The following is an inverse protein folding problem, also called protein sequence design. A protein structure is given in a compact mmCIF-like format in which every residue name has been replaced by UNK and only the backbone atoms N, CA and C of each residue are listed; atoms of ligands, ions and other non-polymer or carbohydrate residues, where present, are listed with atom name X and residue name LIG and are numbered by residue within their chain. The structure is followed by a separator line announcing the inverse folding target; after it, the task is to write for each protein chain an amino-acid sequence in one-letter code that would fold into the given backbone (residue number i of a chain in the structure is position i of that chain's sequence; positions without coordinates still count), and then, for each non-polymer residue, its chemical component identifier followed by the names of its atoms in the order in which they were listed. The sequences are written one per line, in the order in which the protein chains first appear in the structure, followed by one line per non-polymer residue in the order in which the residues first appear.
data_IF_266614329604
#
_entry.id   IF_266614329604
#
_cell.length_a   1.000
_cell.length_b   1.000
_cell.length_c   1.000
_cell.angle_alpha   90.00
_cell.angle_beta   90.00
_cell.angle_gamma   90.00
#
_symmetry.space_group_name_H-M   'P 1'
#
loop_
_entity.id
_entity.type
_entity.pdbx_description
1 polymer ?
#
# COMPACT_ATOMS: atom_id res chain seq x y z
N UNK A 1 6.44 17.30 6.03
CA UNK A 1 7.08 16.22 5.27
C UNK A 1 5.90 15.52 5.33
N UNK A 2 5.83 14.67 3.81
CA UNK A 2 4.52 14.12 4.19
C UNK A 2 4.86 12.53 4.66
N UNK A 3 3.57 11.37 4.86
CA UNK A 3 3.98 10.19 5.47
C UNK A 3 4.78 9.19 4.87
N UNK A 4 4.63 9.52 3.52
CA UNK A 4 5.81 8.28 2.92
C UNK A 4 7.28 8.73 2.82
N UNK A 5 7.07 9.97 2.84
CA UNK A 5 8.44 10.61 3.10
C UNK A 5 9.42 10.23 4.75
N UNK A 6 8.54 10.41 5.75
CA UNK A 6 8.34 10.06 6.92
C UNK A 6 8.98 8.58 7.27
N UNK A 7 8.32 7.99 6.64
CA UNK A 7 8.14 6.47 7.08
C UNK A 7 8.84 6.41 6.47
N UNK A 8 9.33 5.78 4.58
CA UNK A 8 9.97 5.27 3.85
C UNK A 8 11.36 5.92 3.34
N UNK A 9 11.43 7.24 3.47
CA UNK A 9 12.92 7.85 3.29
C UNK A 9 14.06 8.07 4.39
N UNK A 10 13.74 7.39 5.38
CA UNK A 10 15.12 7.16 5.78
C UNK A 10 15.28 5.40 5.36
N UNK A 11 14.61 4.64 5.19
CA UNK A 11 14.90 3.13 5.06
C UNK A 11 15.21 3.44 3.95
N UNK A 12 15.43 4.22 2.64
CA UNK A 12 15.60 4.17 1.03
C UNK A 12 17.06 4.86 1.05
N UNK A 13 17.54 5.41 2.07
CA UNK A 13 18.90 6.22 2.66
C UNK A 13 19.65 5.30 3.11
N UNK A 14 19.25 4.03 3.91
CA UNK A 14 19.77 3.26 5.03
C UNK A 14 19.93 1.69 3.89
N UNK A 15 19.38 1.42 3.82
CA UNK A 15 18.98 0.63 2.65
C UNK A 15 17.93 0.04 1.69
N UNK A 16 18.07 0.95 0.27
CA UNK A 16 16.96 0.56 -0.52
C UNK A 16 16.69 -0.91 -1.26
N UNK A 17 17.41 -1.73 -1.08
CA UNK A 17 17.61 -3.13 -1.42
C UNK A 17 16.67 -4.24 -0.57
N UNK A 18 16.68 -3.60 0.97
CA UNK A 18 16.08 -4.87 1.85
C UNK A 18 14.86 -4.68 1.15
N UNK A 19 14.01 -6.25 1.12
CA UNK A 19 12.50 -6.33 1.16
C UNK A 19 12.09 -5.67 2.51
N UNK A 20 10.71 -5.15 1.92
CA UNK A 20 10.15 -4.07 3.00
C UNK A 20 8.74 -4.51 2.57
N UNK A 21 8.26 -5.74 1.88
CA UNK A 21 6.85 -5.62 1.61
C UNK A 21 7.46 -7.61 0.92
N UNK A 22 6.82 -8.44 1.71
CA UNK A 22 6.60 -10.09 0.48
C UNK A 22 4.99 -10.56 0.77
N UNK A 23 4.69 -10.34 -0.25
CA UNK A 23 3.28 -11.11 -0.16
C UNK A 23 2.64 -12.12 -1.04
N UNK A 24 2.17 -12.97 -0.16
CA UNK A 24 2.06 -14.71 -0.54
C UNK A 24 0.30 -14.56 -0.72
N UNK A 25 0.74 -14.88 -1.73
CA UNK A 25 -1.01 -15.34 -2.06
C UNK A 25 -1.56 -16.80 -2.82
N UNK A 26 -2.04 -17.19 -1.06
CA UNK A 26 -2.48 -18.95 -1.72
C UNK A 26 -2.61 -19.63 -2.40
N UNK A 27 -4.14 -18.60 -2.70
CA UNK A 27 -4.97 -19.32 -4.04
C UNK A 27 -4.29 -19.11 -5.05
N UNK A 28 -3.58 -17.91 -4.95
CA UNK A 28 -2.90 -17.91 -6.73
C UNK A 28 -2.09 -19.09 -6.90
N UNK A 29 -0.93 -19.38 -5.73
CA UNK A 29 0.03 -19.52 -5.56
C UNK A 29 1.18 -18.56 -5.52
N UNK A 30 1.36 -17.67 -5.70
CA UNK A 30 2.30 -16.54 -5.83
C UNK A 30 2.84 -15.99 -4.17
N UNK A 31 4.29 -15.67 -4.58
CA UNK A 31 5.07 -15.33 -3.72
C UNK A 31 5.74 -13.98 -4.29
N UNK A 32 5.20 -12.46 -3.88
CA UNK A 32 6.10 -11.68 -4.74
C UNK A 32 6.83 -11.00 -3.62
N UNK A 33 8.34 -10.09 -3.49
CA UNK A 33 8.94 -9.55 -2.54
C UNK A 33 8.98 -7.99 -3.66
N UNK A 34 9.01 -7.11 -2.63
CA UNK A 34 9.53 -5.51 -3.05
C UNK A 34 10.53 -5.14 -2.28
N UNK A 35 11.14 -4.14 -2.33
CA UNK A 35 12.58 -3.55 -1.81
C UNK A 35 11.65 -2.34 -1.70
N UNK A 36 12.76 -1.72 -0.65
CA UNK A 36 12.33 -0.43 -0.39
C UNK A 36 12.12 0.36 -1.45
N UNK A 37 13.33 0.22 -2.36
CA UNK A 37 13.38 0.79 -3.69
C UNK A 37 12.31 0.50 -4.89
N UNK A 38 11.99 -0.69 -5.06
CA UNK A 38 10.68 -1.21 -5.73
C UNK A 38 9.75 -0.52 -5.21
N UNK A 39 9.08 -0.56 -4.18
CA UNK A 39 8.08 -0.12 -3.30
C UNK A 39 8.30 1.40 -3.43
N UNK A 40 9.04 1.88 -3.22
CA UNK A 40 9.62 3.36 -3.77
C UNK A 40 9.18 3.89 -5.21
N UNK A 41 9.33 3.37 -5.90
CA UNK A 41 8.70 3.53 -7.26
C UNK A 41 7.83 3.00 -7.56
N UNK A 42 7.13 2.05 -7.35
CA UNK A 42 5.35 2.02 -7.11
C UNK A 42 4.74 3.09 -6.96
N UNK A 43 5.03 3.99 -5.57
CA UNK A 43 4.32 4.75 -4.50
C UNK A 43 4.95 5.85 -5.43
N UNK A 44 5.65 6.63 -6.11
CA UNK A 44 6.45 7.21 -7.16
C UNK A 44 5.09 7.79 -8.10
N UNK A 45 5.71 6.34 -8.76
CA UNK A 45 4.43 6.56 -9.99
C UNK A 45 2.63 6.55 -9.67
N UNK A 46 2.53 6.43 -8.36
CA UNK A 46 1.10 6.33 -8.03
C UNK A 46 0.50 7.91 -7.87
N UNK A 47 1.76 8.10 -7.54
CA UNK A 47 1.81 9.93 -6.77
C UNK A 47 1.38 10.63 -8.08
N UNK A 48 2.58 10.60 -8.92
CA UNK A 48 2.87 11.13 -10.29
C UNK A 48 1.26 11.21 -11.36
N UNK A 49 1.00 9.89 -11.13
CA UNK A 49 -0.41 9.21 -11.75
C UNK A 49 -1.45 10.20 -10.97
N UNK A 50 -2.07 10.37 -9.71
CA UNK A 50 -2.93 11.03 -8.91
C UNK A 50 -2.66 12.29 -9.26
N UNK A 51 -1.60 12.88 -9.28
CA UNK A 51 -1.55 14.25 -9.18
C UNK A 51 -1.39 14.81 -11.12
N UNK A 52 -0.77 13.85 -11.44
CA UNK A 52 -0.36 14.43 -13.17
C UNK A 52 -2.03 14.36 -14.24
N UNK A 53 -2.82 13.52 -14.08
CA UNK A 53 -4.13 12.70 -14.71
C UNK A 53 -5.08 13.04 -13.96
N UNK A 54 -5.34 12.50 -12.77
CA UNK A 54 -6.78 12.86 -11.81
C UNK A 54 -6.67 14.64 -10.84
N UNK A 55 -5.61 15.12 -10.87
CA UNK A 55 -5.65 16.20 -10.53
C UNK A 55 -5.89 16.55 -9.17
N UNK A 56 -5.55 15.02 -8.53
CA UNK A 56 -5.17 14.77 -7.17
C UNK A 56 -4.44 15.84 -6.14
N UNK A 57 -4.91 17.08 -5.23
CA UNK A 57 -4.05 17.79 -4.50
C UNK A 57 -4.49 17.75 -3.23
N UNK A 58 -2.93 18.03 -2.59
CA UNK A 58 -2.99 17.67 -1.29
C UNK A 58 -3.98 18.42 -0.82
N UNK A 59 -4.57 17.25 0.61
CA UNK A 59 -5.78 17.33 1.59
C UNK A 59 -7.18 16.74 0.63
N UNK A 60 -6.78 16.51 -0.93
CA UNK A 60 -8.30 15.83 -1.12
C UNK A 60 -8.21 14.30 -1.18
N UNK A 61 -9.25 13.87 -0.97
CA UNK A 61 -9.93 11.98 -0.49
C UNK A 61 -9.38 11.16 -1.59
N UNK A 62 -8.67 10.18 -1.20
CA UNK A 62 -8.36 9.22 -2.17
C UNK A 62 -9.41 7.77 -1.27
N UNK A 63 -10.16 7.05 -1.98
CA UNK A 63 -10.51 5.83 -1.36
C UNK A 63 -9.73 4.64 -2.31
N UNK A 64 -9.21 4.02 -0.82
CA UNK A 64 -8.68 2.70 -1.07
C UNK A 64 -9.48 1.57 -0.88
N UNK A 65 -10.65 0.97 -1.91
CA UNK A 65 -11.20 -0.28 -1.46
C UNK A 65 -10.44 -1.69 -1.79
N UNK A 66 -9.33 -1.56 -1.38
CA UNK A 66 -8.34 -2.34 -2.13
C UNK A 66 -7.90 -3.60 -0.91
N UNK A 67 -7.79 -5.11 -1.03
CA UNK A 67 -6.89 -5.62 -0.07
C UNK A 67 -5.99 -5.51 0.20
N UNK A 68 -5.62 -6.19 1.50
CA UNK A 68 -3.99 -6.24 2.10
C UNK A 68 -3.40 -6.95 0.61
N UNK A 69 -2.03 -5.99 0.02
CA UNK A 69 -1.69 -6.84 -1.19
C UNK A 69 -0.35 -5.78 -1.55
N UNK A 70 1.00 -6.40 -2.31
CA UNK A 70 1.74 -5.49 -2.34
C UNK A 70 1.68 -4.32 -3.82
N UNK A 71 0.19 -4.29 -4.62
CA UNK A 71 0.04 -3.28 -5.07
C UNK A 71 -0.36 -2.21 -3.94
N UNK A 72 -1.35 -2.78 -3.55
CA UNK A 72 -1.97 -1.91 -2.14
C UNK A 72 -1.08 -1.15 -1.44
N UNK A 73 0.35 -1.37 -1.25
CA UNK A 73 1.01 -0.85 -0.39
C UNK A 73 1.62 0.49 -1.63
N UNK A 74 1.41 0.33 -2.60
CA UNK A 74 2.09 1.16 -3.53
C UNK A 74 1.38 2.10 -3.47
N UNK A 75 -0.11 1.74 -3.82
CA UNK A 75 -1.10 2.95 -3.99
C UNK A 75 -1.15 3.62 -2.72
N UNK A 76 -1.02 3.12 -1.64
CA UNK A 76 -1.18 3.76 -0.78
C UNK A 76 -0.20 5.05 0.03
N UNK A 77 0.98 4.35 -0.39
CA UNK A 77 2.30 5.12 0.16
C UNK A 77 2.25 5.96 -1.00
N UNK A 78 1.73 5.86 -2.12
CA UNK A 78 1.22 7.22 -3.43
C UNK A 78 0.91 8.24 -3.42
N UNK A 79 -0.47 7.99 -3.22
CA UNK A 79 -1.31 8.93 -2.18
C UNK A 79 -1.25 9.44 -1.38
N UNK A 80 -0.52 9.17 -0.11
CA UNK A 80 -0.08 9.84 0.95
C UNK A 80 1.23 10.45 0.33
N UNK A 81 1.90 10.25 -0.59
CA UNK A 81 3.37 10.84 -1.29
C UNK A 81 2.62 12.20 -1.89
N UNK A 82 0.67 11.86 -2.54
CA UNK A 82 0.59 13.19 -2.90
C UNK A 82 0.01 14.41 -2.43
N UNK A 83 0.16 13.71 -1.04
CA UNK A 83 -0.65 14.67 -0.11
C UNK A 83 -1.94 14.43 0.51
N UNK A 84 -2.42 13.41 -0.01
CA UNK A 84 -4.33 13.19 -0.13
C UNK A 84 -4.28 12.35 1.48
N UNK A 85 -5.85 12.66 1.73
CA UNK A 85 -6.33 12.08 2.48
C UNK A 85 -6.75 10.36 2.32
N UNK A 86 -6.21 9.77 2.87
CA UNK A 86 -6.51 7.94 2.34
C UNK A 86 -8.23 7.77 3.39
N UNK A 87 -8.92 7.14 2.71
CA UNK A 87 -10.01 6.50 3.39
C UNK A 87 -10.52 5.03 2.83
N UNK A 88 -11.56 4.47 3.12
CA UNK A 88 -12.09 3.30 3.01
C UNK A 88 -13.31 3.54 2.38
N UNK A 89 -14.26 5.01 2.29
CA UNK A 89 -15.37 5.63 2.01
C UNK A 89 -15.08 5.68 0.36
N UNK A 90 -15.57 5.91 -0.52
CA UNK A 90 -15.65 6.35 -1.96
C UNK A 90 -16.94 7.41 -1.89
N UNK A 91 -17.59 7.49 -0.78
CA UNK A 91 -18.39 9.33 -0.76
C UNK A 91 -17.64 10.54 -1.05
N UNK A 92 -17.98 11.49 -1.91
CA UNK A 92 -16.92 12.69 -1.73
C UNK A 92 -15.54 12.14 -1.74
N UNK A 93 -15.33 11.19 -2.44
CA UNK A 93 -13.84 10.98 -2.66
C UNK A 93 -13.60 11.59 -4.07
N UNK A 94 -12.38 11.85 -4.51
CA UNK A 94 -11.52 12.54 -5.81
C UNK A 94 -11.53 11.39 -6.56
N UNK A 95 -10.48 10.53 -6.27
CA UNK A 95 -10.59 8.99 -6.68
C UNK A 95 -10.63 7.91 -5.82
N UNK A 96 -11.47 6.66 -6.31
CA UNK A 96 -11.62 5.33 -5.90
C UNK A 96 -10.67 4.76 -6.12
N UNK A 97 -9.79 3.91 -5.62
CA UNK A 97 -9.05 2.93 -6.09
C UNK A 97 -9.60 1.41 -5.43
N UNK A 98 -10.14 0.34 -6.66
CA UNK A 98 -10.69 -0.87 -6.04
C UNK A 98 -10.57 -1.95 -7.12
N UNK A 99 -10.90 -3.41 -6.01
CA UNK A 99 -10.84 -5.01 -6.76
C UNK A 99 -11.67 -4.92 -7.93
N UNK A 100 -11.52 -5.70 -8.81
CA UNK A 100 -12.67 -5.64 -10.09
C UNK A 100 -14.05 -5.95 -9.21
N UNK A 101 -14.05 -6.94 -8.21
CA UNK A 101 -15.03 -7.72 -7.30
C UNK A 101 -15.87 -6.37 -6.78
N UNK A 102 -15.27 -4.93 -6.55
CA UNK A 102 -15.70 -3.67 -6.15
C UNK A 102 -16.06 -3.01 -6.61
N UNK A 103 -15.73 -2.79 -8.02
CA UNK A 103 -16.52 -1.60 -8.82
C UNK A 103 -17.25 -0.93 -8.47
N UNK A 104 -18.35 -1.97 -8.22
CA UNK A 104 -19.66 -1.20 -7.26
C UNK A 104 -19.66 -0.36 -6.68
N UNK A 105 -18.74 -0.90 -5.23
CA UNK A 105 -18.80 0.09 -4.33
C UNK A 105 -18.25 1.41 -4.37
N UNK A 106 -17.47 1.50 -6.00
CA UNK A 106 -16.36 2.89 -5.82
C UNK A 106 -17.22 3.52 -6.61
N UNK A 107 -18.34 3.75 -6.41
CA UNK A 107 -19.45 4.41 -7.12
C UNK A 107 -19.74 5.54 -6.90
N UNK A 108 -19.23 6.12 -5.25
CA UNK A 108 -19.53 7.27 -5.17
C UNK A 108 -18.30 8.60 -5.24
N UNK A 109 -17.48 8.33 -6.23
CA UNK A 109 -15.84 8.78 -6.42
C UNK A 109 -16.29 9.71 -7.77
N UNK A 110 -15.25 10.71 -7.55
CA UNK A 110 -15.69 11.31 -8.94
C UNK A 110 -14.85 10.40 -10.28
N UNK A 111 -13.53 9.73 -10.02
CA UNK A 111 -12.97 8.93 -10.77
C UNK A 111 -12.84 7.64 -10.28
N UNK A 112 -12.97 6.63 -11.07
CA UNK A 112 -12.44 5.27 -10.71
C UNK A 112 -11.36 4.67 -11.27
N UNK A 113 -10.64 4.03 -10.68
CA UNK A 113 -9.45 3.22 -11.04
C UNK A 113 -9.88 1.66 -10.39
N UNK A 114 -9.57 0.29 -11.30
CA UNK A 114 -9.27 -1.14 -10.84
C UNK A 114 -7.75 -1.32 -10.76
N UNK A 115 -7.83 -2.10 -9.79
CA UNK A 115 -6.62 -3.51 -9.93
C UNK A 115 -6.90 -4.38 -10.09
N UNK A 116 -5.58 -5.44 -11.11
CA UNK A 116 -6.01 -6.64 -11.26
C UNK A 116 -5.99 -7.58 -10.04
N UNK A 117 -4.68 -7.15 -9.18
CA UNK A 117 -4.49 -7.63 -8.17
C UNK A 117 -3.39 -8.97 -8.25
N UNK A 118 -3.36 -9.03 -9.55
CA UNK A 118 -2.08 -10.48 -9.87
C UNK A 118 -0.91 -10.28 -9.16
N UNK A 119 0.15 -11.04 -9.67
CA UNK A 119 1.57 -11.53 -9.22
C UNK A 119 2.66 -10.40 -9.68
N UNK A 120 2.19 -10.25 -10.91
CA UNK A 120 2.80 -9.15 -11.97
C UNK A 120 2.26 -7.64 -11.97
N UNK A 121 1.13 -7.11 -11.41
CA UNK A 121 0.76 -6.18 -11.63
C UNK A 121 0.38 -6.12 -13.48
N UNK A 122 -0.79 -6.52 -13.87
CA UNK A 122 -0.79 -6.64 -15.04
C UNK A 122 -2.25 -5.79 -15.47
N UNK A 123 -2.28 -5.18 -16.18
CA UNK A 123 -3.30 -4.35 -16.82
C UNK A 123 -4.86 -5.54 -16.82
N UNK A 124 -5.39 -5.06 -16.71
CA UNK A 124 -7.10 -5.67 -17.03
C UNK A 124 -7.29 -5.35 -18.93
N UNK A 125 -7.78 -6.59 -18.74
CA UNK A 125 -8.33 -6.60 -20.33
C UNK A 125 -9.58 -5.47 -21.09
N UNK A 126 -10.18 -6.18 -19.78
CA UNK A 126 -11.61 -5.66 -20.17
C UNK A 126 -11.94 -4.48 -18.90
N UNK A 127 -12.33 -3.62 -19.06
CA UNK A 127 -13.09 -2.49 -17.71
C UNK A 127 -14.25 -2.09 -18.12
N UNK A 128 -15.25 -1.62 -17.09
CA UNK A 128 -16.50 -0.91 -17.57
C UNK A 128 -16.18 0.33 -18.17
N UNK A 129 -17.15 1.01 -18.68
CA UNK A 129 -17.12 2.27 -19.22
C UNK A 129 -16.75 3.10 -18.04
N UNK A 130 -16.01 4.14 -18.13
CA UNK A 130 -15.34 5.20 -17.04
C UNK A 130 -14.75 5.09 -15.95
N UNK A 131 -13.95 3.38 -15.72
CA UNK A 131 -13.37 2.90 -14.86
C UNK A 131 -12.18 2.10 -15.67
N UNK A 132 -11.06 3.02 -14.65
CA UNK A 132 -9.30 3.30 -15.28
C UNK A 132 -8.49 2.08 -15.20
N UNK A 133 -7.91 1.72 -15.75
CA UNK A 133 -7.16 0.46 -15.42
C UNK A 133 -5.47 0.89 -14.78
N UNK A 134 -5.85 1.01 -13.39
CA UNK A 134 -4.26 1.30 -12.95
C UNK A 134 -3.46 1.11 -13.46
N UNK A 135 -3.05 -0.43 -13.09
CA UNK A 135 -1.90 -0.90 -13.70
C UNK A 135 -1.10 -0.27 -15.04
N UNK A 136 -2.11 -0.60 -16.44
CA UNK A 136 -1.54 -0.01 -17.42
C UNK A 136 -1.16 1.88 -17.16
N UNK A 137 -1.97 2.40 -16.70
CA UNK A 137 -2.16 4.02 -16.77
C UNK A 137 -0.46 4.41 -15.73
N UNK A 138 -0.43 3.81 -14.54
CA UNK A 138 0.56 4.03 -13.57
C UNK A 138 2.04 3.73 -14.17
N UNK A 139 2.29 2.87 -15.17
CA UNK A 139 3.61 2.55 -15.51
C UNK A 139 4.25 3.28 -16.50
N UNK A 140 3.55 4.34 -16.94
CA UNK A 140 3.83 4.81 -17.98
C UNK A 140 4.53 6.26 -17.14
N UNK A 141 4.40 6.72 -15.61
CA UNK A 141 5.11 7.74 -14.76
C UNK A 141 6.31 7.65 -14.35
N UNK A 142 6.84 8.76 -13.86
CA UNK A 142 8.46 8.46 -13.48
C UNK A 142 8.20 7.42 -12.18
N UNK A 143 9.66 7.54 -11.98
CA UNK A 143 9.95 6.44 -10.89
C UNK A 143 10.00 7.52 -9.83
N UNK A 144 10.36 8.92 -9.42
CA UNK A 144 10.58 9.63 -8.55
C UNK A 144 9.56 10.93 -8.48
N UNK A 145 8.94 11.28 -7.43
CA UNK A 145 8.16 11.91 -7.13
C UNK A 145 8.88 13.11 -5.90
N UNK A 146 8.10 14.67 -6.63
CA UNK A 146 8.63 15.72 -5.46
C UNK A 146 7.41 15.90 -5.15
N UNK A 147 7.18 16.25 -3.61
CA UNK A 147 5.83 16.10 -3.38
C UNK A 147 5.60 17.55 -2.35
N UNK A 148 4.34 17.50 -2.65
CA UNK A 148 3.66 19.17 -2.19
C UNK A 148 3.49 19.33 -0.83
N UNK A 149 2.28 20.12 0.13
CA UNK A 149 2.09 19.56 1.04
C UNK A 149 2.12 18.27 1.70
N UNK A 150 1.73 18.37 2.70
CA UNK A 150 1.30 17.17 3.28
C UNK A 150 -0.06 16.79 3.59
N UNK A 151 -0.83 15.53 3.50
CA UNK A 151 -2.31 15.49 4.39
C UNK A 151 -2.40 16.46 5.22
N UNK A 152 -3.49 16.95 5.89
CA UNK A 152 -3.88 17.72 6.72
C UNK A 152 -3.67 16.68 8.27
N UNK A 153 -3.92 15.06 8.06
CA UNK A 153 -3.94 14.20 9.13
C UNK A 153 -2.53 13.44 9.08
N UNK A 154 -1.48 13.55 8.30
CA UNK A 154 -0.18 13.16 8.31
C UNK A 154 1.09 13.19 9.98
N UNK A 155 0.54 13.91 10.49
CA UNK A 155 1.31 13.35 11.88
C UNK A 155 0.64 12.98 13.13
N UNK A 156 -0.58 12.84 12.75
CA UNK A 156 -1.82 11.76 13.45
C UNK A 156 -1.62 10.46 12.95
N UNK A 157 -1.78 9.84 11.42
CA UNK A 157 -1.75 8.69 10.84
C UNK A 157 0.08 8.43 11.42
N UNK A 158 0.85 9.23 11.48
CA UNK A 158 2.33 9.03 11.88
C UNK A 158 2.40 8.26 13.22
N UNK A 159 1.72 9.02 13.94
CA UNK A 159 1.50 8.38 15.85
C UNK A 159 1.13 7.62 15.80
N UNK A 160 0.01 7.17 15.03
CA UNK A 160 -0.87 5.88 15.55
C UNK A 160 0.25 4.87 14.47
N UNK A 161 1.26 5.08 13.23
CA UNK A 161 1.36 4.19 12.92
C UNK A 161 2.74 3.52 14.13
N UNK A 162 3.34 4.51 14.79
CA UNK A 162 4.21 4.30 15.74
C UNK A 162 3.97 3.44 16.74
N UNK A 163 2.77 3.78 17.40
CA UNK A 163 2.06 3.62 18.57
C UNK A 163 1.78 1.99 18.22
N UNK A 164 1.06 1.79 17.04
CA UNK A 164 0.52 0.63 16.61
C UNK A 164 1.91 -0.59 16.63
N UNK A 165 2.97 0.03 15.97
CA UNK A 165 4.64 -0.84 16.12
C UNK A 165 4.85 -0.88 17.77
N UNK A 166 4.59 -0.40 18.40
CA UNK A 166 5.03 -0.41 19.90
C UNK A 166 3.79 -1.70 20.10
N UNK A 167 2.80 -1.62 20.54
CA UNK A 167 1.50 -2.86 20.60
C UNK A 167 2.01 -3.71 19.92
N UNK A 168 2.84 -3.89 19.05
CA UNK A 168 2.92 -4.93 18.43
C UNK A 168 4.10 -5.48 18.49
N UNK A 169 5.01 -5.06 19.44
CA UNK A 169 6.56 -5.27 20.18
C UNK A 169 7.57 -4.95 18.74
N UNK A 170 7.47 -4.66 17.83
CA UNK A 170 7.96 -4.63 16.71
C UNK A 170 9.28 -3.46 17.18
N UNK A 171 10.74 -4.22 16.82
CA UNK A 171 12.05 -3.48 16.50
C UNK A 171 12.37 -3.66 15.09
N UNK A 172 13.49 -2.61 15.04
CA UNK A 172 14.22 -2.61 13.64
C UNK A 172 14.86 -3.98 13.47
N UNK A 173 14.80 -4.44 12.21
CA UNK A 173 14.85 -5.12 11.52
C UNK A 173 14.60 -6.40 12.01
N UNK A 174 12.73 -6.18 12.27
CA UNK A 174 12.08 -7.95 12.54
C UNK A 174 11.27 -7.85 11.02
N UNK A 175 10.49 -8.77 10.86
CA UNK A 175 9.84 -9.36 10.25
C UNK A 175 8.76 -9.80 11.07
N UNK A 176 7.92 -9.20 10.45
CA UNK A 176 6.03 -9.77 11.16
C UNK A 176 5.34 -10.40 9.57
N UNK A 177 5.04 -11.52 10.02
CA UNK A 177 4.18 -12.09 9.47
C UNK A 177 2.54 -11.56 10.06
N UNK A 178 1.65 -11.34 8.55
CA UNK A 178 0.51 -10.87 8.99
C UNK A 178 -0.36 -11.69 8.14
N UNK A 179 -1.44 -12.03 8.29
CA UNK A 179 -2.72 -12.81 7.85
C UNK A 179 -4.17 -12.33 8.10
N UNK A 180 -3.87 -11.08 8.74
CA UNK A 180 -5.19 -10.38 8.77
C UNK A 180 -5.06 -9.46 7.82
N UNK A 181 -6.67 -8.72 7.83
CA UNK A 181 -6.80 -7.51 6.84
C UNK A 181 -5.99 -6.00 7.67
N UNK A 182 -5.95 -5.09 6.46
CA UNK A 182 -5.27 -3.97 7.11
C UNK A 182 -6.46 -3.04 7.14
N UNK A 183 -7.69 -3.34 8.11
CA UNK A 183 -8.80 -2.86 8.43
C UNK A 183 -8.71 -1.98 10.05
N UNK A 184 -7.52 -1.39 10.13
CA UNK A 184 -7.25 -0.53 11.17
C UNK A 184 -7.88 0.81 11.37
N UNK A 185 -7.41 1.58 12.48
CA UNK A 185 -8.26 2.81 12.72
C UNK A 185 -7.62 4.14 11.47
N UNK A 186 -6.36 3.81 10.46
CA UNK A 186 -5.91 4.11 9.78
C UNK A 186 -5.47 3.04 8.37
N UNK A 187 -6.35 2.89 7.13
CA UNK A 187 -5.85 2.27 6.22
C UNK A 187 -4.49 1.49 5.82
N UNK A 188 -3.94 0.72 6.56
CA UNK A 188 -2.71 -0.13 5.98
C UNK A 188 -1.87 0.30 6.55
N UNK A 189 -2.69 0.20 8.18
CA UNK A 189 -1.92 0.72 9.59
C UNK A 189 -0.81 -0.37 9.80
N UNK A 190 -1.10 -1.35 9.47
CA UNK A 190 -0.04 -2.35 9.75
C UNK A 190 1.42 -2.25 8.55
N UNK A 191 1.08 -1.92 7.51
CA UNK A 191 2.25 -1.71 6.82
C UNK A 191 2.88 -0.64 7.64
N UNK A 192 2.29 0.58 7.69
CA UNK A 192 2.71 1.55 8.54
C UNK A 192 3.55 1.67 9.52
N UNK A 193 3.36 0.82 10.13
CA UNK A 193 3.59 0.26 11.79
C UNK A 193 5.19 -0.25 11.39
N UNK A 194 5.11 -1.37 10.92
CA UNK A 194 6.45 -2.07 10.05
C UNK A 194 7.25 -0.96 9.46
N UNK A 195 7.22 0.05 8.30
CA UNK A 195 7.73 0.88 7.92
C UNK A 195 8.64 2.00 8.94
N UNK A 196 7.46 2.47 10.35
CA UNK A 196 7.73 3.12 10.78
C UNK A 196 9.07 2.74 12.06
N UNK A 197 9.44 1.65 11.99
CA UNK A 197 10.58 1.26 13.00
C UNK A 197 11.45 0.13 12.36
N UNK A 198 11.46 0.31 10.67
CA UNK A 198 12.76 -0.35 10.03
C UNK A 198 12.43 -1.92 10.12
N UNK A 199 11.19 -2.40 10.20
CA UNK A 199 10.83 -3.56 10.07
C UNK A 199 10.25 -3.94 8.63
N UNK A 200 10.23 -5.34 8.58
CA UNK A 200 9.47 -5.95 7.17
C UNK A 200 8.25 -6.75 7.59
N UNK A 201 7.20 -6.59 6.35
CA UNK A 201 6.69 -7.13 6.45
C UNK A 201 6.20 -8.55 5.51
N UNK A 202 5.46 -9.78 5.95
CA UNK A 202 4.94 -10.75 5.00
C UNK A 202 3.54 -10.83 5.49
N UNK A 203 2.98 -10.74 4.67
CA UNK A 203 1.83 -10.65 4.16
C UNK A 203 1.13 -11.71 3.56
N UNK A 204 0.51 -12.59 3.93
CA UNK A 204 -0.32 -13.12 3.77
C UNK A 204 -2.13 -13.54 2.71
N UNK A 205 -2.34 -13.67 2.21
CA UNK A 205 -3.72 -13.52 1.47
C UNK A 205 -4.06 -14.87 1.18
N UNK A 206 -5.61 -15.28 1.99
CA UNK A 206 -6.32 -16.54 2.02
C UNK A 206 -5.22 -17.96 2.45
N UNK A 207 -4.33 -17.31 4.04
CA UNK A 207 -3.77 -17.99 4.12
C UNK A 207 -4.06 -19.64 4.29
N UNK A 208 -2.96 -20.39 4.12
CA UNK A 208 -3.07 -21.98 4.64
C UNK A 208 -2.64 -22.31 5.67
N UNK A 209 -3.29 -22.12 6.73
CA UNK A 209 -2.82 -22.24 8.21
C UNK A 209 -1.89 -23.91 8.03
N UNK A 210 -1.63 -25.03 7.40
CA UNK A 210 -0.78 -25.54 7.19
C UNK A 210 0.58 -25.41 6.82
N UNK A 211 0.40 -24.41 5.95
CA UNK A 211 2.06 -23.86 5.45
C UNK A 211 2.48 -22.48 6.09
N UNK A 212 1.54 -22.14 7.69
CA UNK A 212 1.80 -20.94 7.84
C UNK A 212 3.87 -21.37 9.07
N UNK A 213 3.80 -22.91 9.94
CA UNK A 213 5.24 -22.63 10.07
C UNK A 213 6.47 -23.03 9.55
N UNK A 214 6.04 -23.20 8.20
CA UNK A 214 7.30 -23.53 7.19
C UNK A 214 7.26 -22.35 6.65
N UNK A 215 6.47 -21.51 6.31
CA UNK A 215 7.01 -19.83 6.16
C UNK A 215 7.24 -19.49 6.61
N UNK A 216 7.03 -19.28 7.84
CA UNK A 216 7.45 -18.28 9.34
C UNK A 216 9.37 -18.85 9.42
N UNK A 217 9.34 -20.33 8.97
CA UNK A 217 10.97 -20.75 9.18
C UNK A 217 11.89 -20.00 8.08
N UNK A 218 10.72 -20.18 6.80
CA UNK A 218 11.86 -19.84 5.40
C UNK A 218 11.88 -18.63 5.49
N UNK A 219 11.25 -17.76 5.48
CA UNK A 219 11.19 -16.19 5.64
C UNK A 219 11.55 -15.83 6.66
N UNK A 220 12.32 -16.05 8.06
CA UNK A 220 12.57 -15.74 9.56
C UNK A 220 11.87 -14.72 10.30
N UNK A 221 10.86 -14.87 10.13
CA UNK A 221 9.82 -14.46 11.05
C UNK A 221 10.28 -14.25 12.59
N UNK A 222 10.09 -13.21 12.92
CA UNK A 222 10.24 -12.55 13.95
C UNK A 222 8.94 -12.45 14.66
N UNK A 223 8.11 -12.00 14.55
CA UNK A 223 6.88 -11.34 14.88
C UNK A 223 5.45 -11.66 14.11
N UNK A 224 4.09 -12.06 14.39
CA UNK A 224 3.62 -12.83 14.13
C UNK A 224 1.63 -12.12 14.32
N UNK A 225 0.97 -11.57 13.63
CA UNK A 225 -0.18 -11.05 13.88
C UNK A 225 -1.35 -11.64 13.33
N UNK A 226 -1.83 -12.91 13.50
CA UNK A 226 -2.99 -13.76 13.06
C UNK A 226 -4.49 -13.86 13.26
#
# INVERSE_FOLDING_TARGET
MTITDELLGPLLRRDPARPRITHYDDAAGSRIELSGATLANWAAKTANWLRDELDVQPGDTVAVLLPPHWQTAGVLLGAWWCGATVTTSPADAQVALCGLDRIASAAGADEMAALGLDALGMGIAVLPPRVRDYATEVRVHGDTFTPGAPSPDAGEIIAVARARAVELGLDAGDRLLCTTGWDGAVPGEVLLAVLAVDASLVQCTGADPAALADRCAAERITATLT
#
